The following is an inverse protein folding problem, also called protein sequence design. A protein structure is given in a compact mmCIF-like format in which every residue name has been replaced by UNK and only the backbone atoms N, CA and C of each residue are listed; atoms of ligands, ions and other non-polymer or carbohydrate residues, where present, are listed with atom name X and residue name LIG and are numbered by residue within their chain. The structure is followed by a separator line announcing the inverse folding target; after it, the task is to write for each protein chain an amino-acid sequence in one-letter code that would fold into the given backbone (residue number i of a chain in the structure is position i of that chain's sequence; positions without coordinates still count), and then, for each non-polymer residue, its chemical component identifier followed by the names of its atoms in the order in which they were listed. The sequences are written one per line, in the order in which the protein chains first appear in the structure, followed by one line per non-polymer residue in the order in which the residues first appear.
data_IF_351879212774
#
_entry.id   IF_351879212774
#
_cell.length_a   1.000
_cell.length_b   1.000
_cell.length_c   1.000
_cell.angle_alpha   90.00
_cell.angle_beta   90.00
_cell.angle_gamma   90.00
#
_symmetry.space_group_name_H-M   'P 1'
#
loop_
_entity.id
_entity.type
_entity.pdbx_description
1 polymer ?
#
# COMPACT_ATOMS: atom_id res chain seq x y z
N UNK A 1 -14.16 -4.01 0.42
CA UNK A 1 -14.78 -5.70 -0.10
C UNK A 1 -14.11 -6.31 0.57
N UNK A 2 -12.82 -5.99 0.93
CA UNK A 2 -12.02 -7.51 1.84
C UNK A 2 -12.24 -7.33 3.25
N UNK A 3 -13.05 -6.44 3.67
CA UNK A 3 -13.41 -6.02 4.90
C UNK A 3 -14.80 -6.18 5.56
N UNK A 4 -15.85 -6.49 4.76
CA UNK A 4 -16.91 -6.30 4.65
C UNK A 4 -17.53 -7.52 4.25
N UNK A 5 -17.33 -8.16 3.02
CA UNK A 5 -17.69 -9.40 2.51
C UNK A 5 -17.64 -10.64 3.15
N UNK A 6 -18.69 -11.63 3.03
CA UNK A 6 -18.99 -12.75 3.41
C UNK A 6 -18.09 -13.79 2.42
N UNK A 7 -17.37 -12.96 2.01
CA UNK A 7 -16.40 -14.13 0.84
C UNK A 7 -15.04 -13.29 0.80
N UNK A 8 -14.04 -13.91 0.90
CA UNK A 8 -12.73 -13.28 0.50
C UNK A 8 -12.97 -12.41 -0.44
N UNK A 9 -11.87 -11.44 -0.42
CA UNK A 9 -11.53 -10.75 -1.63
C UNK A 9 -10.43 -11.12 -2.30
N UNK A 10 -10.05 -12.21 -2.12
CA UNK A 10 -9.15 -12.93 -3.26
C UNK A 10 -9.68 -13.89 -3.82
N UNK A 11 -10.64 -14.49 -3.15
CA UNK A 11 -11.02 -15.70 -3.80
C UNK A 11 -12.05 -15.96 -5.20
N UNK A 12 -12.49 -14.46 -6.02
CA UNK A 12 -12.48 -14.57 -7.39
C UNK A 12 -11.33 -14.02 -8.45
N UNK A 13 -10.86 -14.74 -8.87
CA UNK A 13 -9.80 -14.40 -10.29
C UNK A 13 -10.19 -13.43 -11.09
N UNK A 14 -11.33 -12.75 -11.02
CA UNK A 14 -11.90 -11.59 -11.93
C UNK A 14 -11.35 -10.49 -11.03
N UNK A 15 -11.53 -10.39 -9.94
CA UNK A 15 -11.66 -9.55 -9.01
C UNK A 15 -10.03 -9.19 -8.11
N UNK A 16 -9.19 -10.26 -8.25
CA UNK A 16 -7.68 -10.18 -8.23
C UNK A 16 -7.24 -9.68 -9.46
N UNK A 17 -7.74 -9.58 -10.47
CA UNK A 17 -7.25 -9.04 -12.35
C UNK A 17 -6.86 -7.81 -11.87
N UNK A 18 -9.19 -7.51 -11.89
CA UNK A 18 -9.50 -5.80 -11.49
C UNK A 18 -8.83 -4.83 -10.53
N UNK A 19 -8.30 -5.69 -9.32
CA UNK A 19 -7.66 -4.99 -8.69
C UNK A 19 -5.90 -4.28 -9.14
N UNK A 20 -5.36 -5.51 -9.79
CA UNK A 20 -4.00 -5.51 -10.12
C UNK A 20 -4.42 -4.37 -11.31
N UNK A 21 -4.90 -4.79 -12.33
CA UNK A 21 -5.12 -3.71 -13.81
C UNK A 21 -5.64 -2.08 -12.58
N UNK A 22 -5.98 -2.10 -12.57
CA UNK A 22 -6.59 -0.82 -11.13
C UNK A 22 -5.25 -0.08 -10.97
N UNK A 23 -4.03 -0.95 -9.95
CA UNK A 23 -3.13 -0.77 -9.53
C UNK A 23 -2.21 0.13 -10.91
N UNK A 24 -2.26 -0.73 -11.79
CA UNK A 24 -0.99 -0.95 -13.11
C UNK A 24 -2.01 0.48 -14.18
N UNK A 25 -2.72 0.48 -14.08
CA UNK A 25 -3.91 2.10 -14.54
C UNK A 25 -3.20 3.64 -14.06
N UNK A 26 -2.96 3.42 -12.72
CA UNK A 26 -2.78 4.70 -12.09
C UNK A 26 -1.42 4.81 -12.44
N UNK A 27 -0.30 4.54 -13.29
CA UNK A 27 0.80 4.85 -13.42
C UNK A 27 1.00 5.98 -13.97
N UNK A 28 0.40 6.07 -15.18
CA UNK A 28 0.16 7.35 -16.27
C UNK A 28 -0.42 8.34 -15.44
N UNK A 29 -1.28 8.16 -14.43
CA UNK A 29 -1.72 9.72 -13.78
C UNK A 29 -0.80 10.04 -12.59
N UNK A 30 -0.24 8.91 -11.87
CA UNK A 30 1.38 8.81 -11.29
C UNK A 30 2.28 9.67 -11.90
N UNK A 31 2.68 9.84 -13.17
CA UNK A 31 3.52 9.89 -13.90
C UNK A 31 3.51 11.23 -14.15
N UNK A 32 2.15 11.83 -14.85
CA UNK A 32 1.76 12.65 -14.74
C UNK A 32 2.02 13.90 -13.82
N UNK A 33 0.87 13.56 -12.66
CA UNK A 33 1.11 14.07 -11.35
C UNK A 33 2.29 14.78 -10.70
N UNK A 34 3.13 14.11 -10.48
CA UNK A 34 4.51 13.81 -10.12
C UNK A 34 5.46 14.83 -11.35
N UNK A 35 5.21 15.00 -12.38
CA UNK A 35 5.67 15.71 -13.23
C UNK A 35 5.21 17.24 -13.30
N UNK A 36 3.84 17.06 -13.09
CA UNK A 36 3.48 18.61 -13.18
C UNK A 36 3.76 19.43 -11.55
N UNK A 37 3.81 18.36 -10.55
CA UNK A 37 4.45 19.00 -9.26
C UNK A 37 5.63 19.70 -9.65
N UNK A 38 6.96 19.13 -10.05
CA UNK A 38 7.66 19.53 -10.17
C UNK A 38 8.09 20.31 -10.90
N UNK A 39 8.04 20.68 -12.08
CA UNK A 39 7.26 21.45 -13.28
C UNK A 39 7.11 22.94 -12.19
N UNK A 40 6.12 22.55 -11.87
CA UNK A 40 4.90 23.78 -10.67
C UNK A 40 6.22 24.10 -9.60
N UNK A 41 7.11 23.36 -9.33
CA UNK A 41 7.75 23.69 -8.19
C UNK A 41 9.56 23.89 -8.28
N UNK A 42 9.94 24.36 -8.80
CA UNK A 42 11.14 24.61 -9.25
C UNK A 42 12.11 25.06 -8.00
N UNK A 43 13.31 23.75 -8.65
CA UNK A 43 14.41 23.82 -7.18
C UNK A 43 13.91 23.36 -5.80
N UNK A 44 12.58 22.72 -5.94
CA UNK A 44 12.05 21.74 -4.46
C UNK A 44 12.50 20.18 -4.82
N UNK A 45 13.20 19.54 -3.71
CA UNK A 45 13.04 18.51 -3.78
C UNK A 45 11.41 17.79 -3.25
N UNK A 46 11.19 17.04 -4.14
CA UNK A 46 9.70 16.38 -3.84
C UNK A 46 10.18 14.69 -3.53
N UNK A 47 8.93 14.38 -2.76
CA UNK A 47 9.35 13.21 -2.00
C UNK A 47 8.13 12.55 -2.06
N UNK A 48 7.97 11.54 -2.64
CA UNK A 48 6.72 10.65 -2.81
C UNK A 48 6.85 9.09 -1.61
N UNK A 49 6.07 9.50 -0.73
CA UNK A 49 5.85 8.16 0.13
C UNK A 49 5.04 6.98 -0.03
N UNK A 50 6.08 5.80 -0.27
CA UNK A 50 4.82 4.52 -0.47
C UNK A 50 4.05 4.18 0.91
N UNK A 51 3.70 2.74 0.64
CA UNK A 51 2.44 2.76 1.57
C UNK A 51 3.37 1.45 2.50
N UNK A 52 3.18 0.91 3.70
CA UNK A 52 3.58 0.35 4.54
C UNK A 52 2.64 -0.88 4.27
N UNK A 53 3.23 -2.01 4.73
CA UNK A 53 2.83 -3.49 5.42
C UNK A 53 1.88 -3.30 6.65
N UNK A 54 1.02 -3.49 6.91
CA UNK A 54 -0.12 -3.27 8.18
C UNK A 54 -0.16 -4.80 8.88
N UNK A 55 -0.15 -5.23 8.32
CA UNK A 55 -0.41 -6.66 8.84
C UNK A 55 0.49 -7.83 8.82
N UNK A 56 0.99 -8.72 9.94
CA UNK A 56 1.63 -9.65 9.42
C UNK A 56 1.16 -10.75 9.16
N UNK A 57 1.51 -11.89 8.40
CA UNK A 57 1.10 -12.73 7.80
C UNK A 57 1.71 -13.83 9.03
N UNK A 58 0.49 -14.90 9.02
CA UNK A 58 0.62 -16.19 10.24
C UNK A 58 0.96 -15.80 11.38
N UNK A 59 0.19 -14.43 11.64
CA UNK A 59 0.18 -13.59 12.75
C UNK A 59 -0.88 -13.84 13.59
N UNK A 60 -0.71 -13.43 14.92
CA UNK A 60 -2.13 -13.73 16.06
C UNK A 60 -2.70 -12.86 15.81
N UNK A 61 -3.81 -12.39 15.25
CA UNK A 61 -4.49 -11.55 15.23
C UNK A 61 -5.51 -11.24 16.37
N UNK A 62 -5.75 -10.23 16.46
CA UNK A 62 -7.01 -10.02 17.04
C UNK A 62 -8.47 -9.70 16.41
N UNK A 63 -9.33 -9.78 17.37
CA UNK A 63 -10.66 -9.92 16.56
C UNK A 63 -11.38 -8.67 15.26
N UNK A 64 -10.44 -7.70 16.23
CA UNK A 64 -11.21 -6.34 15.45
C UNK A 64 -10.05 -6.17 14.05
N UNK A 65 -9.18 -7.11 13.89
CA UNK A 65 -8.34 -6.98 12.57
C UNK A 65 -9.35 -7.62 11.31
N UNK A 66 -10.42 -8.24 11.31
CA UNK A 66 -11.13 -8.98 10.52
C UNK A 66 -10.63 -9.16 9.24
N UNK A 67 -9.55 -9.32 8.70
CA UNK A 67 -8.91 -10.12 7.50
C UNK A 67 -8.18 -11.34 8.10
N UNK A 68 -8.37 -12.57 6.91
CA UNK A 68 -7.93 -13.73 7.07
C UNK A 68 -6.52 -13.79 6.90
N UNK A 69 -5.55 -14.45 7.54
CA UNK A 69 -4.57 -15.18 6.77
C UNK A 69 -4.19 -14.61 5.32
N UNK A 70 -4.82 -15.53 4.54
CA UNK A 70 -5.06 -15.11 2.95
C UNK A 70 -5.02 -13.67 2.58
N UNK A 71 -5.75 -13.28 3.31
CA UNK A 71 -6.50 -11.85 2.74
C UNK A 71 -5.29 -11.23 3.01
N UNK A 72 -4.67 -10.71 4.42
CA UNK A 72 -3.18 -10.71 4.63
C UNK A 72 -2.20 -10.52 4.05
N UNK A 73 -1.71 -11.85 3.47
CA UNK A 73 -1.07 -12.02 2.23
C UNK A 73 -1.02 -11.32 0.98
N UNK A 74 -2.27 -11.55 0.15
CA UNK A 74 -2.53 -10.87 -1.17
C UNK A 74 -2.54 -9.20 -1.14
N UNK A 75 -3.52 -8.63 0.49
CA UNK A 75 -3.34 -7.25 0.40
C UNK A 75 -1.54 -6.79 0.67
N UNK A 76 -0.79 -7.85 1.29
CA UNK A 76 0.87 -7.48 1.53
C UNK A 76 1.06 -7.36 -0.24
N UNK A 77 0.80 -8.37 -0.94
CA UNK A 77 1.47 -8.34 -2.14
C UNK A 77 0.87 -7.43 -2.80
N UNK A 78 -0.23 -7.03 -2.96
CA UNK A 78 -0.87 -5.74 -3.17
C UNK A 78 -0.16 -4.48 -3.21
N UNK A 79 -0.14 -4.30 -1.89
CA UNK A 79 1.31 -3.04 -1.51
C UNK A 79 2.17 -3.37 -1.92
N UNK A 80 2.71 -4.15 -1.86
CA UNK A 80 3.92 -4.55 -2.94
C UNK A 80 4.15 -4.00 -4.12
N UNK A 81 3.51 -4.53 -4.84
CA UNK A 81 2.93 -4.12 -6.33
C UNK A 81 2.58 -2.86 -6.42
N UNK A 82 1.77 -1.74 -5.40
CA UNK A 82 1.57 -0.51 -5.97
C UNK A 82 2.95 -0.23 -5.13
N UNK A 83 3.73 -0.08 -4.14
CA UNK A 83 4.77 0.49 -4.20
C UNK A 83 6.12 0.50 -5.17
N UNK A 84 6.06 -0.93 -6.32
CA UNK A 84 6.83 -0.63 -7.34
C UNK A 84 6.18 -0.16 -8.43
N UNK A 85 4.76 0.61 -8.71
CA UNK A 85 4.26 1.19 -9.32
C UNK A 85 4.94 2.14 -9.24
N UNK A 86 4.54 2.95 -8.20
CA UNK A 86 4.48 4.35 -7.63
C UNK A 86 6.06 4.85 -7.77
N UNK A 87 6.95 3.71 -7.03
CA UNK A 87 9.11 3.66 -7.24
C UNK A 87 8.83 3.99 -8.63
N UNK A 88 8.38 3.31 -9.63
CA UNK A 88 8.45 3.29 -10.84
C UNK A 88 7.99 4.69 -11.63
N UNK A 89 6.92 4.81 -11.12
CA UNK A 89 6.28 6.73 -11.76
C UNK A 89 7.39 7.81 -11.08
N UNK A 90 7.69 7.74 -9.85
CA UNK A 90 8.80 9.00 -9.56
C UNK A 90 9.77 8.88 -10.23
N UNK A 91 10.86 7.67 -10.68
CA UNK A 91 11.84 7.38 -11.33
C UNK A 91 11.72 8.41 -12.60
N UNK A 92 10.34 7.75 -13.57
CA UNK A 92 10.33 8.69 -15.01
C UNK A 92 9.39 10.16 -14.58
N UNK A 93 9.19 10.57 -13.54
CA UNK A 93 8.72 11.51 -13.11
C UNK A 93 10.41 12.21 -12.56
N UNK A 94 11.31 12.13 -12.78
CA UNK A 94 12.73 12.17 -12.11
C UNK A 94 12.16 12.72 -10.31
N UNK A 95 11.60 12.72 -9.63
CA UNK A 95 11.07 12.67 -8.02
C UNK A 95 11.41 11.41 -7.37
N UNK A 96 12.16 11.94 -6.19
CA UNK A 96 12.20 10.47 -4.89
C UNK A 96 11.31 10.16 -4.28
N UNK A 97 11.98 9.01 -4.96
CA UNK A 97 11.05 7.85 -3.46
C UNK A 97 11.16 7.41 -2.10
N UNK A 98 10.32 7.10 -1.50
CA UNK A 98 10.66 7.03 0.10
C UNK A 98 10.02 5.60 0.06
N UNK A 99 10.90 4.55 0.48
CA UNK A 99 10.63 3.29 0.66
C UNK A 99 9.79 3.37 2.55
N UNK A 100 8.58 3.12 2.61
CA UNK A 100 8.19 2.69 3.70
C UNK A 100 7.29 1.75 4.18
N UNK A 101 7.87 0.00 3.35
CA UNK A 101 7.23 -0.99 3.26
C UNK A 101 6.88 -1.23 4.59
N UNK A 102 8.38 -1.21 5.22
CA UNK A 102 8.55 -2.09 6.28
C UNK A 102 8.75 -1.36 7.31
N UNK A 103 7.69 -0.14 7.63
CA UNK A 103 8.21 0.93 8.55
C UNK A 103 7.36 0.88 9.92
N UNK A 104 6.29 0.11 9.97
CA UNK A 104 5.56 -0.69 10.67
C UNK A 104 6.29 -2.02 11.40
N UNK A 105 7.25 -2.44 10.82
CA UNK A 105 7.78 -3.93 10.93
C UNK A 105 8.07 -4.45 12.53
N UNK A 106 7.63 -5.17 13.65
CA UNK A 106 7.62 -5.67 14.77
C UNK A 106 6.56 -4.93 15.51
N UNK A 107 6.01 -3.81 14.97
CA UNK A 107 4.68 -3.72 15.56
C UNK A 107 3.14 -3.15 14.67
N UNK A 108 3.28 -4.20 13.81
CA UNK A 108 1.98 -4.51 12.85
C UNK A 108 1.21 -4.68 12.99
N UNK A 109 -0.17 -5.00 12.47
CA UNK A 109 -1.25 -5.89 13.06
C UNK A 109 -0.97 -7.31 13.24
N UNK A 110 -1.81 -8.15 13.82
CA UNK A 110 -1.17 -9.77 13.96
C UNK A 110 0.86 -10.13 14.51
N UNK A 111 1.61 -9.00 14.75
CA UNK A 111 2.57 -9.09 14.81
C UNK A 111 2.94 -9.12 16.22
N UNK A 112 2.13 -8.39 17.13
CA UNK A 112 2.46 -7.96 18.60
C UNK A 112 0.68 -7.92 19.41
N UNK A 113 0.95 -7.50 20.60
CA UNK A 113 -0.86 -7.51 21.03
C UNK A 113 -1.28 -6.16 20.71
N UNK A 114 -2.55 -6.39 20.69
CA UNK A 114 -2.85 -5.51 20.45
C UNK A 114 -2.63 -3.67 21.13
N UNK A 115 -1.95 -3.55 22.24
CA UNK A 115 -2.11 -2.85 22.84
C UNK A 115 -1.00 -1.94 22.54
N UNK A 116 -0.14 -3.45 21.68
CA UNK A 116 1.63 -2.20 21.70
C UNK A 116 1.42 -2.57 19.57
N UNK A 117 0.51 -2.43 19.16
CA UNK A 117 0.25 -2.58 17.37
C UNK A 117 0.73 -0.88 17.03
N UNK A 118 1.40 -0.56 15.92
CA UNK A 118 1.31 0.55 15.10
C UNK A 118 0.31 1.17 13.92
N UNK A 119 -0.69 -0.10 14.01
CA UNK A 119 -1.73 0.62 12.79
C UNK A 119 -3.09 -0.09 14.04
N UNK A 120 -4.33 0.60 13.83
CA UNK A 120 -5.51 0.73 13.87
C UNK A 120 -6.37 -0.49 13.57
N UNK A 121 -6.61 -1.63 14.41
CA UNK A 121 -7.60 -2.54 13.63
C UNK A 121 -8.92 -2.12 13.19
N UNK A 122 -10.27 -2.48 12.97
CA UNK A 122 -11.81 -1.95 12.55
C UNK A 122 -11.86 -1.30 13.80
N UNK A 123 -11.97 0.08 13.48
CA UNK A 123 -12.23 0.85 14.41
C UNK A 123 -13.75 1.43 14.26
N UNK A 124 -14.88 1.27 14.97
CA UNK A 124 -16.30 2.00 15.13
C UNK A 124 -15.86 3.49 15.09
N UNK A 125 -17.14 4.02 13.90
CA UNK A 125 -16.76 5.55 13.53
C UNK A 125 -17.78 5.91 14.84
N UNK A 126 -17.27 7.61 14.67
CA UNK A 126 -18.81 8.34 15.39
C UNK A 126 -19.76 8.65 14.28
N UNK A 127 -21.14 7.80 14.43
CA UNK A 127 -21.75 8.33 13.20
C UNK A 127 -22.30 9.58 13.22
N UNK A 128 -22.28 10.35 14.23
CA UNK A 128 -23.00 11.85 13.77
C UNK A 128 -22.64 12.91 13.32
N UNK A 129 -21.50 12.41 12.01
CA UNK A 129 -20.68 13.57 11.29
C UNK A 129 -20.42 13.15 9.78
N UNK A 130 -20.82 11.66 9.92
CA UNK A 130 -20.21 10.92 8.35
C UNK A 130 -21.58 10.81 7.20
N UNK A 131 -21.61 11.03 6.19
CA UNK A 131 -22.32 10.29 5.17
C UNK A 131 -22.93 9.73 5.36
N UNK A 132 -24.31 9.29 5.09
CA UNK A 132 -25.08 8.00 4.70
C UNK A 132 -24.38 6.75 4.06
N UNK A 133 -24.10 7.20 3.19
CA UNK A 133 -23.02 6.19 1.65
C UNK A 133 -22.47 5.73 2.44
N UNK A 134 -21.50 6.66 3.43
CA UNK A 134 -20.01 5.86 4.37
C UNK A 134 -20.47 4.75 5.48
N UNK A 135 -21.90 4.63 5.68
CA UNK A 135 -22.44 3.81 6.19
C UNK A 135 -22.80 2.29 5.53
N UNK A 136 -23.13 2.31 4.28
CA UNK A 136 -23.36 1.66 3.33
C UNK A 136 -22.25 0.47 2.98
N UNK A 137 -21.27 1.04 2.56
CA UNK A 137 -20.29 0.08 2.41
C UNK A 137 -19.94 -0.88 2.98
N UNK A 138 -19.91 -0.63 4.06
CA UNK A 138 -19.28 -1.54 5.09
C UNK A 138 -20.66 -2.65 5.61
N UNK A 139 -21.50 -3.05 5.68
CA UNK A 139 -23.08 -3.64 6.06
C UNK A 139 -22.67 -4.32 7.29
N UNK A 140 -22.32 -3.46 8.20
CA UNK A 140 -22.33 -3.35 9.82
C UNK A 140 -23.15 -1.84 10.06
N UNK A 141 -24.15 -2.17 10.95
CA UNK A 141 -25.18 -1.45 11.88
C UNK A 141 -24.48 -0.11 12.42
N UNK A 142 -23.22 0.24 11.78
CA UNK A 142 -22.55 1.49 11.82
C UNK A 142 -21.04 1.99 11.48
N UNK A 143 -20.84 2.99 11.01
CA UNK A 143 -19.74 3.48 9.78
C UNK A 143 -18.33 2.98 10.62
N UNK A 144 -17.34 2.19 9.60
CA UNK A 144 -16.11 2.09 10.05
C UNK A 144 -15.32 3.72 10.24
N UNK A 145 -14.82 4.14 11.24
CA UNK A 145 -14.16 5.22 11.75
C UNK A 145 -12.88 5.39 10.24
N UNK A 146 -12.47 6.29 10.02
CA UNK A 146 -11.59 6.65 9.15
C UNK A 146 -10.19 6.27 9.20
N UNK A 147 -9.82 6.30 10.66
CA UNK A 147 -8.93 5.45 11.03
C UNK A 147 -8.75 3.87 11.03
N UNK A 148 -9.72 3.27 10.47
CA UNK A 148 -9.34 1.93 10.48
C UNK A 148 -8.76 1.54 9.46
N UNK A 149 -7.62 0.42 9.90
CA UNK A 149 -6.34 0.11 9.05
C UNK A 149 -4.73 1.08 8.65
N UNK A 150 -5.49 2.71 9.49
CA UNK A 150 -4.42 3.62 9.78
C UNK A 150 -3.56 3.34 10.67
N UNK A 151 -1.98 4.05 10.38
CA UNK A 151 -1.53 3.88 11.53
C UNK A 151 -1.87 5.01 12.11
N UNK A 152 -1.78 4.72 13.96
CA UNK A 152 -2.33 5.34 15.19
C UNK A 152 -0.92 6.15 15.00
N UNK A 153 -0.97 6.86 16.91
CA UNK A 153 -0.27 7.98 17.14
C UNK A 153 1.59 7.45 16.77
N UNK A 154 1.64 6.45 17.51
CA UNK A 154 2.89 5.60 17.33
C UNK A 154 3.44 5.08 16.20
N UNK A 155 2.67 4.66 15.14
CA UNK A 155 2.53 4.35 13.99
C UNK A 155 3.20 5.50 13.11
N UNK A 156 2.34 6.72 13.59
CA UNK A 156 2.59 7.97 12.58
C UNK A 156 4.11 8.13 13.12
N UNK A 157 4.89 8.10 14.36
CA UNK A 157 6.06 8.60 14.90
C UNK A 157 7.16 7.32 14.06
N UNK A 158 6.65 5.99 13.85
CA UNK A 158 7.73 5.17 13.23
C UNK A 158 8.03 5.82 11.44
N UNK A 159 6.58 6.11 11.16
CA UNK A 159 6.93 6.46 9.60
C UNK A 159 7.15 7.57 9.75
N UNK A 160 7.34 8.84 10.62
CA UNK A 160 8.39 10.43 10.47
C UNK A 160 9.92 9.58 10.52
N UNK A 161 9.91 8.71 11.30
CA UNK A 161 11.30 8.50 12.00
C UNK A 161 12.11 8.04 10.40
N UNK A 162 11.45 6.42 9.59
CA UNK A 162 11.46 6.14 8.23
C UNK A 162 11.90 7.02 7.36
N UNK A 163 11.02 8.01 7.18
CA UNK A 163 10.62 9.55 6.33
C UNK A 163 12.08 10.13 6.07
N UNK A 164 12.31 10.35 8.07
CA UNK A 164 13.47 11.14 7.93
C UNK A 164 14.83 10.44 7.66
N UNK A 165 14.73 9.25 8.36
CA UNK A 165 16.29 8.40 7.92
C UNK A 165 16.57 8.24 6.46
N UNK A 166 15.43 8.36 5.73
CA UNK A 166 15.50 8.17 3.86
C UNK A 166 15.52 9.62 3.36
N UNK A 167 15.54 10.82 4.11
CA UNK A 167 15.43 12.06 3.39
C UNK A 167 16.51 12.51 3.92
N UNK A 168 17.73 12.49 5.27
CA UNK A 168 18.56 12.33 5.88
C UNK A 168 19.69 11.80 4.52
N UNK A 169 19.37 10.61 4.49
CA UNK A 169 20.32 9.66 3.25
C UNK A 169 20.64 10.45 2.46
N UNK A 170 19.21 10.60 1.34
CA UNK A 170 19.30 11.53 0.02
C UNK A 170 20.27 13.16 0.09
N UNK A 171 20.05 13.47 1.39
CA UNK A 171 20.98 14.64 1.69
C UNK A 171 22.50 14.77 2.18
N UNK A 172 22.86 13.71 2.32
CA UNK A 172 24.13 13.10 2.41
C UNK A 172 24.48 12.39 1.12
N UNK A 173 24.10 11.88 0.50
CA UNK A 173 24.41 10.99 -0.70
C UNK A 173 23.52 11.83 -1.91
N UNK A 174 23.62 13.13 -2.85
CA UNK A 174 23.21 12.67 -4.23
C UNK A 174 23.87 11.54 -5.01
N UNK A 175 23.22 10.17 -4.65
CA UNK A 175 23.87 9.42 -5.60
C UNK A 175 23.48 9.81 -6.94
N UNK A 176 24.54 9.72 -8.27
CA UNK A 176 24.38 9.22 -9.82
C UNK A 176 23.05 8.11 -9.00
N UNK A 177 22.18 7.51 -10.03
CA UNK A 177 21.12 7.23 -9.78
C UNK A 177 21.63 5.63 -10.73
N UNK A 178 22.51 4.43 -9.60
CA UNK A 178 22.75 3.61 -10.06
C UNK A 178 21.23 2.78 -10.54
N UNK A 179 21.22 2.01 -11.12
CA UNK A 179 19.97 1.38 -11.45
C UNK A 179 20.40 0.28 -10.46
N UNK A 180 19.79 0.85 -9.31
CA UNK A 180 19.47 -0.58 -7.64
C UNK A 180 18.55 -1.09 -8.85
N UNK A 181 18.67 -2.69 -8.69
CA UNK A 181 17.70 -3.66 -8.94
C UNK A 181 16.09 -3.21 -9.10
N UNK A 182 15.70 -3.00 -10.17
CA UNK A 182 14.70 -2.62 -10.44
C UNK A 182 13.48 -3.86 -10.30
N UNK A 183 12.71 -3.76 -9.07
CA UNK A 183 12.27 -4.79 -8.81
C UNK A 183 11.29 -5.27 -10.19
N UNK A 184 11.08 -6.47 -10.64
CA UNK A 184 11.08 -6.92 -11.93
C UNK A 184 8.86 -7.27 -11.33
N UNK A 185 8.47 -6.20 -11.56
CA UNK A 185 6.83 -6.74 -10.95
C UNK A 185 5.88 -8.21 -11.69
N UNK A 186 6.96 -8.97 -12.67
CA UNK A 186 6.70 -10.22 -13.09
C UNK A 186 6.57 -11.10 -12.33
N UNK A 187 7.10 -11.14 -11.35
CA UNK A 187 7.95 -12.58 -10.25
C UNK A 187 6.71 -11.91 -9.52
N UNK A 188 6.41 -11.22 -8.96
CA UNK A 188 5.35 -10.96 -7.74
C UNK A 188 4.20 -11.17 -8.25
N UNK A 189 3.66 -10.37 -9.31
CA UNK A 189 2.35 -10.50 -10.09
C UNK A 189 2.28 -11.92 -10.44
N UNK A 190 3.24 -12.70 -10.95
CA UNK A 190 3.13 -14.38 -11.05
C UNK A 190 2.45 -15.00 -9.78
N UNK A 191 3.33 -14.54 -8.58
CA UNK A 191 3.32 -14.95 -7.34
C UNK A 191 1.96 -14.68 -6.65
N UNK A 192 1.22 -13.49 -7.04
CA UNK A 192 -0.08 -12.73 -6.89
C UNK A 192 -1.01 -13.55 -7.74
N UNK A 193 -0.40 -14.26 -8.50
CA UNK A 193 -2.00 -15.11 -9.45
C UNK A 193 -1.71 -16.42 -9.25
N UNK A 194 -0.70 -16.48 -8.34
CA UNK A 194 -0.05 -18.55 -8.16
C UNK A 194 -1.17 -19.35 -7.28
N UNK A 195 -2.38 -18.25 -7.25
CA UNK A 195 -3.36 -19.59 -6.66
C UNK A 195 -4.12 -20.43 -8.06
N UNK A 196 -3.08 -20.58 -9.05
CA UNK A 196 -4.20 -21.11 -10.43
C UNK A 196 -4.71 -20.54 -11.30
N UNK A 197 -3.69 -19.51 -11.64
CA UNK A 197 -4.11 -19.16 -12.70
C UNK A 197 -2.92 -19.20 -14.04
N UNK A 198 -2.94 -20.02 -14.91
CA UNK A 198 -2.02 -20.10 -15.79
C UNK A 198 -1.98 -18.98 -17.11
N UNK A 199 -2.98 -18.14 -16.99
CA UNK A 199 -3.08 -17.78 -18.29
C UNK A 199 -2.70 -15.86 -18.22
N UNK A 200 -2.41 -15.49 -17.23
CA UNK A 200 -1.89 -14.61 -17.04
C UNK A 200 -0.36 -14.19 -17.45
N UNK A 201 0.28 -14.20 -18.53
CA UNK A 201 1.34 -13.18 -19.18
C UNK A 201 1.16 -11.90 -18.83
N UNK A 202 1.13 -11.05 -18.25
CA UNK A 202 1.36 -9.53 -17.49
C UNK A 202 2.94 -9.72 -18.15
N UNK A 203 3.39 -9.56 -18.85
CA UNK A 203 4.37 -8.20 -19.30
C UNK A 203 3.89 -7.49 -19.09
N UNK A 204 4.83 -6.90 -18.08
CA UNK A 204 4.37 -4.90 -18.36
C UNK A 204 4.51 -4.37 -19.59
N UNK A 205 3.49 -4.14 -20.42
CA UNK A 205 3.65 -3.91 -21.71
C UNK A 205 4.66 -2.98 -22.07
N UNK A 206 5.82 -2.70 -22.52
CA UNK A 206 6.40 -1.67 -22.17
C UNK A 206 6.33 -0.25 -22.92
N UNK A 207 5.07 -0.57 -23.88
CA UNK A 207 3.83 0.48 -24.58
C UNK A 207 2.95 1.21 -23.14
N UNK A 208 2.76 0.36 -21.68
CA UNK A 208 1.97 1.42 -21.02
C UNK A 208 2.84 1.90 -19.69
N UNK A 209 4.17 1.93 -20.07
CA UNK A 209 5.15 2.09 -19.10
C UNK A 209 6.21 2.88 -19.40
#
# INVERSE_FOLDING_TARGET
ACVTGAADCYSSTQQRKQLVSTIQYTYTDLVKTYTTLKSNSPGSSIYVIGYPQIAKEDGNCATNVGLSNKEIIFTNKLIAYLNSVIQKATKEAGVLYVDVEKALYGRRLCEVDSSLVAANGLTAGNTSGLPKEAAYILGTNGPLAQESYHPNLFGHSMYAKTIQEATNSFNLSMPTPTAQNIYTPSNELDALLDGGVDDFNYSINSTYI
#
